data_IF_509781177555
#
_entry.id   IF_509781177555
#
_cell.length_a   1.000
_cell.length_b   1.000
_cell.length_c   1.000
_cell.angle_alpha   90.00
_cell.angle_beta   90.00
_cell.angle_gamma   90.00
#
_symmetry.space_group_name_H-M   'P 1'
#
loop_
_entity.id
_entity.type
_entity.pdbx_description
1 polymer ?
#
# COMPACT_ATOMS: atom_id res chain seq x y z
N UNK A 1 -22.66 16.45 -3.88
CA UNK A 1 -21.27 15.49 -4.41
C UNK A 1 -20.98 16.86 -5.30
N UNK A 2 -19.72 17.33 -5.48
CA UNK A 2 -19.48 18.25 -6.55
C UNK A 2 -19.31 17.25 -7.64
N UNK A 3 -19.51 17.44 -9.03
CA UNK A 3 -19.52 16.41 -10.27
C UNK A 3 -18.34 16.75 -10.96
N UNK A 4 -17.63 17.49 -10.52
CA UNK A 4 -16.41 17.91 -11.68
C UNK A 4 -15.25 17.56 -10.85
N UNK A 5 -14.79 17.28 -9.77
CA UNK A 5 -13.65 16.13 -9.18
C UNK A 5 -12.64 15.72 -10.38
N UNK A 6 -11.31 16.20 -11.08
CA UNK A 6 -11.09 15.88 -12.05
C UNK A 6 -9.43 14.90 -10.94
N UNK A 7 -9.14 13.87 -11.54
CA UNK A 7 -8.02 13.21 -10.74
C UNK A 7 -6.43 13.81 -10.76
N UNK A 8 -6.64 14.86 -11.79
CA UNK A 8 -5.31 15.59 -12.46
C UNK A 8 -4.51 16.23 -10.83
N UNK A 9 -5.72 16.90 -10.00
CA UNK A 9 -5.24 17.61 -8.82
C UNK A 9 -4.86 16.38 -7.95
N UNK A 10 -4.61 14.95 -7.96
CA UNK A 10 -4.00 14.02 -6.95
C UNK A 10 -3.38 13.18 -7.49
N UNK A 11 -2.53 13.63 -8.78
CA UNK A 11 -1.93 12.91 -9.99
C UNK A 11 -0.35 13.29 -9.29
N UNK A 12 0.44 12.62 -8.36
CA UNK A 12 1.94 12.43 -8.04
C UNK A 12 3.08 11.56 -9.08
N UNK A 13 3.99 12.38 -9.32
CA UNK A 13 4.87 11.53 -10.02
C UNK A 13 5.06 9.96 -9.93
N UNK A 14 5.34 9.55 -11.02
CA UNK A 14 5.62 7.92 -10.70
C UNK A 14 6.79 7.39 -10.23
N UNK A 15 7.20 7.98 -9.25
CA UNK A 15 8.68 7.57 -8.44
C UNK A 15 8.83 6.18 -8.54
N UNK A 16 10.00 5.73 -9.23
CA UNK A 16 10.53 4.03 -8.36
C UNK A 16 10.30 3.07 -9.14
N UNK A 17 9.29 3.26 -10.40
CA UNK A 17 9.42 2.79 -11.51
C UNK A 17 10.45 1.56 -11.98
N UNK A 18 10.21 0.36 -12.45
CA UNK A 18 11.24 -0.77 -12.97
C UNK A 18 10.65 -1.17 -13.96
N UNK A 19 11.76 -1.15 -14.61
CA UNK A 19 11.58 -2.22 -16.11
C UNK A 19 11.18 -3.51 -16.19
N UNK A 20 9.86 -4.24 -16.92
CA UNK A 20 10.10 -5.94 -16.88
C UNK A 20 11.30 -6.45 -16.84
N UNK A 21 12.47 -6.56 -17.37
CA UNK A 21 13.91 -6.52 -16.83
C UNK A 21 14.54 -6.69 -15.74
N UNK A 22 14.12 -5.98 -14.55
CA UNK A 22 14.66 -5.75 -13.48
C UNK A 22 14.32 -6.93 -12.81
N UNK A 23 15.68 -7.13 -12.25
CA UNK A 23 15.59 -8.44 -10.84
C UNK A 23 14.64 -8.04 -9.44
N UNK A 24 14.49 -9.13 -9.22
CA UNK A 24 13.43 -9.07 -7.99
C UNK A 24 13.84 -8.90 -6.69
N UNK A 25 15.52 -9.16 -6.05
CA UNK A 25 16.19 -8.85 -5.48
C UNK A 25 16.31 -7.27 -5.42
N UNK A 26 16.29 -6.79 -6.58
CA UNK A 26 16.61 -4.79 -6.42
C UNK A 26 15.09 -4.16 -6.47
N UNK A 27 14.34 -4.46 -7.01
CA UNK A 27 12.95 -4.30 -6.72
C UNK A 27 12.50 -4.59 -5.35
N UNK A 28 12.56 -5.72 -4.23
CA UNK A 28 12.36 -5.80 -2.92
C UNK A 28 13.63 -4.79 -2.34
N UNK A 29 14.74 -4.27 -2.55
CA UNK A 29 15.35 -3.10 -1.76
C UNK A 29 14.83 -2.00 -2.50
N UNK A 30 14.53 -2.00 -3.65
CA UNK A 30 13.65 -0.53 -3.58
C UNK A 30 12.54 -0.41 -2.95
N UNK A 31 11.80 -1.34 -2.71
CA UNK A 31 10.31 -0.97 -2.08
C UNK A 31 10.89 -0.92 -0.36
N UNK A 32 12.07 -1.46 -0.18
CA UNK A 32 12.63 -1.42 1.04
C UNK A 32 12.68 -0.06 1.38
N UNK A 33 13.84 0.72 0.44
CA UNK A 33 14.66 1.84 0.69
C UNK A 33 13.66 2.69 0.65
N UNK A 34 12.45 2.65 -0.41
CA UNK A 34 11.37 4.23 -0.98
C UNK A 34 10.24 3.81 -0.04
N UNK A 35 10.38 2.73 0.75
CA UNK A 35 9.32 2.85 1.73
C UNK A 35 7.74 2.62 0.94
N UNK A 36 7.82 1.87 -0.27
CA UNK A 36 6.62 1.94 -1.43
C UNK A 36 6.17 0.06 -1.31
N UNK A 37 4.90 0.44 -1.04
CA UNK A 37 4.46 -1.43 -0.83
C UNK A 37 3.85 -1.51 -2.38
N UNK A 38 3.96 -1.16 -3.25
CA UNK A 38 3.56 -1.27 -4.86
C UNK A 38 4.98 -0.50 -5.89
N UNK A 39 4.85 -0.81 -6.83
CA UNK A 39 6.04 -0.75 -7.77
C UNK A 39 5.07 -1.18 -9.18
N UNK A 40 5.55 0.49 -9.91
CA UNK A 40 4.61 0.35 -11.56
C UNK A 40 6.27 -0.01 -11.88
N UNK A 41 5.43 -1.45 -12.92
CA UNK A 41 6.60 -2.32 -14.10
C UNK A 41 6.18 -1.30 -15.20
N UNK A 42 7.28 -0.62 -16.10
CA UNK A 42 6.99 0.15 -17.12
C UNK A 42 8.19 -0.24 -18.52
N UNK A 43 7.34 -0.54 -19.40
CA UNK A 43 8.24 -0.70 -20.60
C UNK A 43 8.05 0.70 -21.59
N UNK A 44 9.59 1.02 -21.93
CA UNK A 44 9.19 2.61 -22.68
C UNK A 44 7.99 3.19 -22.00
N UNK A 45 8.26 3.63 -20.75
CA UNK A 45 7.38 4.83 -20.23
C UNK A 45 5.82 4.19 -20.04
N UNK A 46 5.78 3.22 -20.90
CA UNK A 46 4.02 2.63 -20.51
C UNK A 46 4.16 1.45 -19.15
N UNK A 47 3.09 1.79 -18.67
CA UNK A 47 3.03 0.46 -17.41
C UNK A 47 2.67 -0.79 -18.15
N UNK A 48 3.06 -1.57 -18.06
CA UNK A 48 3.13 -2.85 -18.27
C UNK A 48 2.80 -4.46 -17.81
N UNK A 49 2.98 -3.69 -15.79
CA UNK A 49 2.54 -4.48 -14.85
C UNK A 49 2.19 -3.64 -13.58
N UNK A 50 2.37 -4.23 -12.28
CA UNK A 50 2.37 -3.71 -10.93
C UNK A 50 2.80 -4.75 -10.25
N UNK A 51 3.69 -4.87 -9.38
CA UNK A 51 4.23 -5.91 -8.02
C UNK A 51 4.24 -4.93 -6.84
N UNK A 52 3.01 -6.07 -5.93
CA UNK A 52 3.13 -5.67 -4.99
C UNK A 52 3.78 -6.12 -4.09
N UNK A 53 4.07 -5.97 -2.49
CA UNK A 53 5.11 -6.42 -1.28
C UNK A 53 4.48 -7.91 -1.63
N UNK A 54 2.84 -8.15 -1.61
CA UNK A 54 2.58 -9.42 -1.76
C UNK A 54 2.44 -10.37 -2.94
N UNK A 55 3.08 -9.95 -3.87
CA UNK A 55 3.44 -10.54 -5.08
C UNK A 55 4.73 -11.05 -5.08
N UNK A 56 5.72 -10.27 -4.16
CA UNK A 56 7.31 -10.77 -3.86
C UNK A 56 7.41 -11.70 -3.19
N UNK A 57 6.22 -11.68 -2.09
CA UNK A 57 6.24 -12.85 -0.96
C UNK A 57 5.28 -14.02 -1.84
N UNK A 58 4.52 -14.34 -2.32
CA UNK A 58 4.14 -15.29 -3.01
C UNK A 58 5.16 -16.26 -4.00
N UNK A 59 6.04 -15.20 -4.42
CA UNK A 59 7.03 -15.45 -5.52
C UNK A 59 8.18 -16.01 -4.24
N UNK A 60 8.27 -16.58 -2.97
CA UNK A 60 8.83 -17.14 -2.23
C UNK A 60 9.80 -18.51 -2.66
N UNK A 61 10.45 -18.69 -3.20
CA UNK A 61 10.71 -19.73 -3.86
C UNK A 61 11.25 -20.03 -5.69
N UNK A 62 11.04 -18.76 -5.74
CA UNK A 62 11.33 -18.40 -7.17
C UNK A 62 12.92 -17.78 -6.96
N UNK A 63 13.53 -18.16 -8.08
CA UNK A 63 15.23 -17.47 -8.03
C UNK A 63 15.09 -15.97 -7.90
N UNK A 64 15.82 -15.65 -7.28
CA UNK A 64 16.40 -13.97 -6.93
C UNK A 64 16.42 -13.25 -8.21
N UNK A 65 16.95 -14.08 -9.40
CA UNK A 65 17.09 -13.74 -10.54
C UNK A 65 16.07 -13.78 -11.49
N UNK A 66 14.85 -13.78 -10.82
CA UNK A 66 13.66 -13.96 -11.58
C UNK A 66 13.18 -11.99 -11.70
N UNK A 67 12.79 -11.69 -12.83
CA UNK A 67 12.63 -10.95 -13.62
C UNK A 67 10.97 -9.99 -13.24
N UNK A 68 10.95 -9.04 -13.25
CA UNK A 68 9.64 -8.21 -12.80
C UNK A 68 8.53 -8.86 -13.54
N UNK A 69 8.73 -9.24 -14.72
CA UNK A 69 8.06 -9.55 -16.06
C UNK A 69 7.56 -11.07 -15.46
N UNK A 70 7.91 -11.70 -14.89
CA UNK A 70 7.81 -13.13 -14.75
C UNK A 70 6.29 -13.52 -13.05
N UNK A 71 6.55 -12.07 -12.07
CA UNK A 71 6.04 -12.09 -11.50
C UNK A 71 4.64 -11.04 -11.37
N UNK A 72 4.99 -10.04 -12.20
CA UNK A 72 3.92 -8.81 -12.09
C UNK A 72 2.54 -9.13 -12.55
N UNK A 73 1.69 -8.62 -12.09
CA UNK A 73 0.32 -8.56 -12.35
C UNK A 73 0.19 -8.01 -13.61
N UNK A 74 -0.15 -8.37 -14.58
CA UNK A 74 -0.48 -7.22 -16.41
C UNK A 74 -1.57 -7.40 -16.30
N UNK A 75 -2.96 -7.79 -15.33
CA UNK A 75 -4.25 -7.67 -15.74
C UNK A 75 -4.50 -6.24 -14.64
N UNK A 76 -3.97 -4.92 -14.13
CA UNK A 76 -4.03 -3.95 -13.34
C UNK A 76 -5.08 -2.69 -14.17
N UNK A 77 -5.82 -2.09 -13.68
CA UNK A 77 -6.54 -0.81 -13.75
C UNK A 77 -5.64 -0.28 -14.33
N UNK A 78 -5.80 0.87 -15.26
CA UNK A 78 -4.91 2.63 -15.21
C UNK A 78 -6.31 3.34 -15.49
N UNK A 79 -5.73 4.73 -15.01
CA UNK A 79 -6.22 5.53 -15.71
C UNK A 79 -6.20 6.58 -16.20
N UNK A 80 -7.02 7.29 -16.97
CA UNK A 80 -6.55 7.78 -18.07
C UNK A 80 -6.69 9.70 -17.33
N UNK A 81 -5.72 10.50 -17.72
CA UNK A 81 -5.29 11.60 -17.50
C UNK A 81 -6.43 12.75 -16.82
N UNK A 82 -7.52 12.39 -17.83
CA UNK A 82 -8.58 12.85 -18.25
C UNK A 82 -9.89 12.32 -17.41
N UNK A 83 -9.43 10.79 -16.65
CA UNK A 83 -10.85 10.06 -16.28
C UNK A 83 -10.95 11.20 -15.13
N UNK A 84 -12.76 10.96 -14.63
CA UNK A 84 -13.74 11.60 -13.62
C UNK A 84 -13.15 10.71 -12.58
N UNK A 85 -13.33 11.56 -11.37
CA UNK A 85 -12.58 10.69 -10.32
C UNK A 85 -13.74 9.20 -9.75
N UNK A 86 -15.04 9.84 -9.90
CA UNK A 86 -15.60 8.14 -9.96
C UNK A 86 -15.54 6.84 -10.72
N UNK A 87 -14.79 6.96 -11.86
CA UNK A 87 -14.12 5.96 -12.98
C UNK A 87 -13.27 5.51 -11.91
N UNK A 88 -12.24 6.77 -12.08
CA UNK A 88 -11.24 6.19 -10.47
C UNK A 88 -11.39 5.43 -9.38
N UNK A 89 -12.21 6.11 -8.85
CA UNK A 89 -12.94 5.28 -7.37
C UNK A 89 -13.37 3.09 -8.19
N UNK A 90 -13.89 3.20 -8.89
CA UNK A 90 -14.68 2.20 -9.44
C UNK A 90 -13.45 1.41 -9.82
N UNK A 91 -12.38 1.44 -10.27
CA UNK A 91 -11.18 1.20 -10.54
C UNK A 91 -10.53 0.23 -9.51
N UNK A 92 -10.99 1.19 -8.02
CA UNK A 92 -9.98 0.55 -7.06
C UNK A 92 -10.64 -1.01 -6.28
N UNK A 93 -12.17 -1.24 -6.37
CA UNK A 93 -12.48 -2.31 -6.62
C UNK A 93 -11.80 -3.77 -7.34
N UNK A 94 -11.26 -3.40 -8.11
CA UNK A 94 -10.82 -4.33 -9.32
C UNK A 94 -9.35 -4.70 -9.27
N UNK A 95 -9.19 -4.20 -8.28
CA UNK A 95 -7.20 -5.14 -7.78
C UNK A 95 -6.61 -4.59 -6.62
N UNK A 96 -6.32 -5.06 -5.70
CA UNK A 96 -6.14 -4.86 -4.37
C UNK A 96 -4.44 -3.81 -4.40
N UNK A 97 -4.12 -2.78 -4.48
CA UNK A 97 -3.57 -2.35 -5.06
C UNK A 97 -3.50 -0.49 -4.30
N UNK A 98 -2.28 0.04 -3.57
CA UNK A 98 -2.76 1.31 -2.99
C UNK A 98 -1.89 2.61 -3.98
N UNK A 99 -2.20 2.47 -4.87
CA UNK A 99 -1.55 3.48 -6.15
C UNK A 99 -2.36 2.86 -7.53
N UNK A 100 -3.01 3.47 -8.47
CA UNK A 100 -3.15 3.33 -9.78
C UNK A 100 -2.02 4.29 -11.15
N UNK A 101 -1.79 3.48 -11.48
CA UNK A 101 -0.94 3.93 -12.81
C UNK A 101 -2.02 5.26 -13.21
N UNK A 102 -1.71 6.33 -13.97
CA UNK A 102 -2.09 7.35 -14.79
C UNK A 102 -1.30 7.38 -16.07
N UNK A 103 -2.26 7.15 -17.29
CA UNK A 103 -1.49 7.23 -18.62
C UNK A 103 -2.41 8.28 -19.50
N UNK A 104 -1.66 9.24 -20.13
CA UNK A 104 -2.31 9.44 -21.64
C UNK A 104 -2.94 9.15 -22.09
N UNK A 105 -3.50 9.76 -23.26
CA UNK A 105 -4.58 9.38 -24.61
C UNK A 105 -3.34 8.35 -25.30
N UNK A 106 -2.00 8.31 -25.21
CA UNK A 106 -0.84 7.18 -26.00
C UNK A 106 -0.38 6.06 -25.16
N UNK A 107 -1.53 5.96 -24.37
CA UNK A 107 -0.66 4.90 -22.93
C UNK A 107 0.34 5.10 -22.43
N UNK A 108 1.42 5.91 -22.67
CA UNK A 108 2.32 6.74 -21.81
C UNK A 108 2.19 7.15 -20.15
N UNK A 109 2.48 6.87 -19.47
CA UNK A 109 3.12 6.93 -17.30
C UNK A 109 3.01 7.96 -17.52
N UNK A 110 2.17 8.98 -16.81
CA UNK A 110 2.10 10.48 -16.36
C UNK A 110 2.37 10.63 -15.25
N UNK A 111 1.98 9.73 -14.15
CA UNK A 111 1.96 9.44 -12.99
C UNK A 111 1.03 8.43 -12.56
N UNK A 112 1.12 8.73 -10.96
CA UNK A 112 0.02 7.65 -10.49
C UNK A 112 -0.70 8.69 -9.06
N UNK A 113 -1.86 7.68 -8.90
CA UNK A 113 -2.81 8.35 -7.78
C UNK A 113 -3.00 7.22 -6.66
N UNK A 114 -2.48 7.91 -5.75
CA UNK A 114 -2.48 7.26 -4.69
C UNK A 114 -4.40 6.70 -4.15
N UNK A 115 -4.41 5.71 -3.72
CA UNK A 115 -5.86 5.03 -3.55
C UNK A 115 -6.51 6.09 -2.23
N UNK A 116 -5.77 6.32 -1.36
CA UNK A 116 -6.29 7.59 -0.26
C UNK A 116 -6.53 8.39 -0.93
N UNK A 117 -6.02 9.32 -1.72
CA UNK A 117 -6.32 10.31 -2.54
C UNK A 117 -7.94 10.10 -2.92
N UNK A 118 -8.06 9.20 -3.86
CA UNK A 118 -9.55 8.65 -4.35
C UNK A 118 -10.42 8.91 -2.97
N UNK A 119 -10.09 7.92 -1.92
CA UNK A 119 -11.18 7.81 -0.68
C UNK A 119 -11.45 9.59 0.02
N UNK A 120 -10.53 10.20 -0.72
CA UNK A 120 -10.44 11.75 -0.03
C UNK A 120 -11.66 12.54 -0.87
N UNK A 121 -11.34 12.30 -2.27
CA UNK A 121 -12.29 12.72 -3.14
C UNK A 121 -13.77 12.29 -2.62
N UNK A 122 -14.02 11.08 -2.22
CA UNK A 122 -15.56 10.56 -1.80
C UNK A 122 -16.13 11.33 -0.92
N UNK A 123 -14.73 11.08 -0.19
CA UNK A 123 -15.42 11.87 1.25
C UNK A 123 -15.86 13.21 1.15
N UNK A 124 -15.14 13.90 0.51
CA UNK A 124 -15.83 15.76 0.01
C UNK A 124 -14.35 15.83 0.78
N UNK A 125 -13.48 16.02 2.05
CA UNK A 125 -12.34 16.81 2.01
C UNK A 125 -11.15 17.95 1.21
N UNK A 126 -12.08 18.60 0.73
CA UNK A 126 -10.98 19.03 -0.77
C UNK A 126 -9.76 20.14 0.06
N UNK A 127 -8.96 20.02 0.82
CA UNK A 127 -7.42 19.96 0.88
C UNK A 127 -6.25 19.30 0.92
N UNK A 128 -5.71 19.06 -0.17
CA UNK A 128 -4.18 18.76 -0.30
C UNK A 128 -2.98 19.25 0.43
N UNK A 129 -3.01 19.93 0.33
CA UNK A 129 -1.66 20.43 1.25
C UNK A 129 -1.72 19.94 2.85
N UNK A 130 -3.22 20.34 3.41
CA UNK A 130 -3.11 19.83 4.38
C UNK A 130 -3.20 18.71 4.88
N UNK A 131 -3.67 17.55 3.44
CA UNK A 131 -3.12 15.96 3.79
C UNK A 131 -1.71 15.31 3.75
N UNK A 132 -1.26 16.39 2.46
CA UNK A 132 0.05 15.88 2.24
C UNK A 132 0.86 16.24 3.74
N UNK A 133 0.72 17.23 4.05
CA UNK A 133 1.18 17.81 5.79
C UNK A 133 0.77 17.05 6.62
N UNK A 134 -0.71 16.06 6.43
CA UNK A 134 -0.97 15.61 7.68
C UNK A 134 -0.65 13.81 7.75
N UNK A 135 -0.27 13.39 8.69
CA UNK A 135 0.10 11.69 8.79
C UNK A 135 -0.94 11.48 8.57
N UNK A 136 -0.67 10.26 6.91
CA UNK A 136 -1.29 9.50 6.29
C UNK A 136 -1.96 8.74 7.26
N UNK A 137 -2.56 8.58 8.39
CA UNK A 137 -3.34 7.79 8.82
C UNK A 137 -4.47 8.67 9.60
N UNK A 138 -5.54 7.74 9.96
CA UNK A 138 -6.67 8.19 10.67
C UNK A 138 -6.35 9.79 11.65
N UNK A 139 -7.16 10.47 11.49
CA UNK A 139 -7.21 12.16 12.14
C UNK A 139 -7.46 11.67 13.40
N UNK A 140 -7.45 10.81 14.27
CA UNK A 140 -7.26 10.56 15.80
C UNK A 140 -6.15 11.10 16.20
N UNK A 141 -6.54 12.40 16.49
CA UNK A 141 -5.69 12.91 17.67
C UNK A 141 -4.97 12.65 18.45
N UNK A 142 -3.82 12.87 18.63
CA UNK A 142 -2.67 13.44 20.12
C UNK A 142 -3.16 11.71 20.56
N UNK A 143 -1.59 11.69 20.98
CA UNK A 143 -0.42 10.85 22.06
C UNK A 143 -0.63 9.15 21.83
N UNK A 144 -0.71 8.33 20.53
CA UNK A 144 -0.40 6.95 20.52
C UNK A 144 0.41 7.40 19.49
N UNK A 145 1.58 6.45 19.65
CA UNK A 145 2.42 6.14 18.74
C UNK A 145 2.30 4.76 18.67
N UNK A 146 2.49 4.10 17.08
CA UNK A 146 2.47 2.28 17.62
C UNK A 146 4.04 2.11 18.01
N UNK A 147 4.07 1.17 18.97
CA UNK A 147 5.54 0.61 19.25
C UNK A 147 5.50 -0.49 19.41
N UNK A 148 7.10 -1.40 19.31
CA UNK A 148 7.00 -2.10 19.83
C UNK A 148 6.41 -3.11 21.16
N UNK A 149 6.22 -3.90 20.95
CA UNK A 149 5.33 -4.64 22.13
C UNK A 149 3.88 -4.30 22.50
N UNK A 150 3.50 -3.17 21.52
CA UNK A 150 1.74 -3.38 21.74
C UNK A 150 1.16 -4.57 21.19
N UNK A 151 -0.25 -5.00 21.74
CA UNK A 151 -0.92 -5.68 21.26
C UNK A 151 -1.37 -5.41 20.29
N UNK A 152 -1.74 -6.53 19.18
CA UNK A 152 -2.51 -6.56 17.79
C UNK A 152 -3.92 -7.45 18.00
N UNK A 153 -4.72 -6.99 18.07
CA UNK A 153 -6.22 -7.62 17.64
C UNK A 153 -7.09 -7.67 16.56
N UNK A 154 -7.16 -8.52 16.21
CA UNK A 154 -8.58 -8.01 15.02
C UNK A 154 -9.97 -7.57 15.62
N UNK A 155 -10.94 -7.59 14.28
CA UNK A 155 -12.23 -6.72 14.80
C UNK A 155 -13.23 -7.57 15.11
N UNK A 156 -12.76 -9.15 15.39
CA UNK A 156 -13.20 -10.03 16.22
C UNK A 156 -13.13 -10.44 17.37
N UNK A 157 -12.26 -9.44 18.10
CA UNK A 157 -11.49 -9.28 19.18
C UNK A 157 -10.28 -10.44 19.35
N UNK A 158 -9.56 -11.41 18.74
CA UNK A 158 -9.11 -12.24 19.02
C UNK A 158 -7.44 -11.12 18.63
N UNK A 159 -6.53 -11.74 20.08
CA UNK A 159 -5.18 -11.59 19.93
C UNK A 159 -4.66 -11.93 19.00
N UNK A 160 -3.97 -11.47 17.82
CA UNK A 160 -3.38 -11.72 16.61
C UNK A 160 -1.26 -11.84 16.87
N UNK A 161 -1.19 -11.16 17.77
CA UNK A 161 0.34 -10.80 18.21
C UNK A 161 1.02 -9.89 19.04
N UNK A 162 2.08 -9.48 19.00
CA UNK A 162 2.83 -7.94 19.39
C UNK A 162 3.76 -7.58 18.16
N UNK A 163 3.63 -5.99 18.28
CA UNK A 163 4.15 -5.86 17.16
C UNK A 163 5.48 -5.63 17.64
N UNK A 164 6.57 -5.91 16.43
CA UNK A 164 7.89 -6.30 16.73
C UNK A 164 8.64 -4.88 16.63
N UNK A 165 7.99 -3.96 14.80
CA UNK A 165 9.28 -2.91 14.55
C UNK A 165 7.92 -1.84 13.72
N UNK A 166 8.30 -0.82 13.36
CA UNK A 166 7.53 0.11 12.44
C UNK A 166 8.27 0.17 11.23
N UNK A 167 7.72 1.11 10.35
CA UNK A 167 8.03 1.59 9.18
C UNK A 167 7.59 3.23 9.20
N UNK A 168 8.52 3.60 8.90
CA UNK A 168 8.16 4.82 9.14
C UNK A 168 8.71 5.67 7.79
N UNK A 169 7.67 6.86 7.64
CA UNK A 169 7.77 7.64 6.42
C UNK A 169 7.80 8.93 7.23
N UNK A 170 8.64 10.27 6.91
CA UNK A 170 8.91 12.10 7.08
C UNK A 170 8.01 11.78 8.46
N UNK A 171 8.39 10.42 9.06
CA UNK A 171 7.96 10.45 10.33
C UNK A 171 6.51 10.11 10.97
N UNK A 172 5.76 9.54 10.03
CA UNK A 172 4.56 9.01 9.86
C UNK A 172 4.39 7.57 10.01
N UNK A 173 4.08 6.52 11.20
CA UNK A 173 3.88 5.36 10.57
C UNK A 173 3.42 5.08 9.42
N UNK A 174 3.84 4.12 8.50
CA UNK A 174 3.27 3.93 7.34
C UNK A 174 2.36 1.45 7.28
N UNK A 175 3.46 1.32 8.38
CA UNK A 175 2.92 -0.02 8.80
C UNK A 175 3.87 -0.92 9.55
N UNK A 176 3.54 -2.00 10.34
CA UNK A 176 4.02 -2.16 11.03
C UNK A 176 4.13 -3.73 11.01
N UNK A 177 5.45 -4.44 11.85
CA UNK A 177 5.62 -6.11 11.67
C UNK A 177 4.89 -6.61 13.18
N UNK A 178 4.18 -7.71 12.71
CA UNK A 178 3.57 -8.49 13.58
C UNK A 178 4.05 -9.21 14.17
N UNK A 179 4.70 -10.15 15.27
CA UNK A 179 5.16 -11.48 15.33
C UNK A 179 3.98 -11.91 16.55
N UNK A 180 3.44 -13.30 15.74
CA UNK A 180 2.49 -14.36 16.03
C UNK A 180 3.18 -15.36 15.86
N UNK A 181 1.61 -16.25 16.97
CA UNK A 181 2.16 -17.77 17.10
C UNK A 181 2.75 -18.04 18.33
N UNK A 182 2.82 -19.09 19.18
CA UNK A 182 3.28 -19.69 20.65
C UNK A 182 4.25 -19.60 20.63
N UNK A 183 5.30 -19.56 19.30
CA UNK A 183 7.03 -19.74 19.38
C UNK A 183 7.47 -18.46 18.99
N UNK A 184 6.58 -17.29 18.37
CA UNK A 184 7.43 -15.92 18.32
C UNK A 184 8.19 -15.77 17.13
N UNK A 185 8.13 -17.02 16.08
CA UNK A 185 8.56 -17.14 14.97
C UNK A 185 7.92 -16.80 13.55
N UNK A 186 6.68 -16.69 13.56
CA UNK A 186 5.90 -15.75 12.78
C UNK A 186 5.86 -14.53 12.72
N UNK A 187 6.20 -14.45 11.41
CA UNK A 187 6.02 -12.01 11.60
C UNK A 187 5.03 -11.85 10.30
N UNK A 188 4.26 -10.92 10.48
CA UNK A 188 3.38 -10.51 9.30
C UNK A 188 3.40 -9.13 9.10
N UNK A 189 3.57 -8.44 7.81
CA UNK A 189 3.49 -6.88 7.61
C UNK A 189 2.48 -6.65 7.68
N UNK A 190 2.00 -5.82 8.12
CA UNK A 190 0.70 -4.57 8.47
C UNK A 190 0.87 -3.40 7.75
N UNK A 191 0.20 -3.21 6.73
CA UNK A 191 -0.26 -2.09 6.67
C UNK A 191 -1.05 -0.81 7.39
N UNK A 192 -0.70 0.30 7.73
CA UNK A 192 -1.37 1.32 9.00
C UNK A 192 -2.66 1.74 8.66
N UNK A 193 -3.61 1.42 7.17
CA UNK A 193 -4.74 1.28 6.79
C UNK A 193 -5.47 0.42 7.90
N UNK A 194 -4.64 -0.75 8.03
CA UNK A 194 -5.87 -1.85 8.42
C UNK A 194 -5.89 -1.45 9.88
N UNK A 195 -5.06 -0.18 10.42
CA UNK A 195 -5.70 -0.19 11.73
C UNK A 195 -7.14 0.43 11.96
N UNK A 196 -7.93 -0.02 13.01
CA UNK A 196 -9.39 0.60 12.80
C UNK A 196 -9.13 1.88 14.30
N UNK A 197 -8.33 1.46 15.30
CA UNK A 197 -8.28 2.64 16.26
C UNK A 197 -6.82 2.16 17.20
N UNK A 198 -6.67 3.20 18.28
CA UNK A 198 -5.17 2.65 19.17
C UNK A 198 -6.03 2.76 20.33
N UNK A 199 -5.76 1.60 21.16
CA UNK A 199 -6.10 2.22 23.04
C UNK A 199 -4.55 1.74 23.34
N UNK A 200 -4.49 2.68 24.39
CA UNK A 200 -2.70 2.47 24.89
C UNK A 200 -1.63 1.52 24.81
N UNK A 201 -1.51 0.34 24.94
CA UNK A 201 -0.88 -0.60 24.44
C UNK A 201 -1.15 -1.50 23.55
N UNK A 202 -2.17 -0.95 22.60
CA UNK A 202 -3.10 -2.14 21.68
C UNK A 202 -3.79 -1.52 20.63
N UNK A 203 -3.69 -2.27 19.33
CA UNK A 203 -4.20 -1.51 18.22
C UNK A 203 -5.25 -2.94 17.67
N UNK A 204 -6.32 -2.12 17.24
CA UNK A 204 -7.61 -2.93 16.95
C UNK A 204 -7.67 -2.88 15.81
N UNK A 205 -7.10 -3.98 14.23
CA UNK A 205 -7.27 -3.88 13.33
C UNK A 205 -8.68 -3.68 12.73
N UNK A 206 -9.23 -3.63 11.57
CA UNK A 206 -10.23 -3.34 10.86
C UNK A 206 -10.70 -4.82 9.94
N UNK A 207 -9.50 -5.77 9.95
CA UNK A 207 -9.74 -7.17 9.74
C UNK A 207 -9.99 -8.14 11.05
N UNK A 208 -10.50 -9.25 10.33
CA UNK A 208 -10.72 -10.72 11.58
C UNK A 208 -9.80 -11.39 11.45
N UNK A 209 -9.54 -12.14 12.71
CA UNK A 209 -8.53 -13.29 12.48
C UNK A 209 -8.36 -14.26 11.06
N UNK A 210 -9.21 -14.42 10.82
CA UNK A 210 -9.08 -15.15 9.69
C UNK A 210 -8.33 -14.51 8.61
N UNK A 211 -8.36 -13.21 8.04
CA UNK A 211 -7.88 -12.74 6.87
C UNK A 211 -6.40 -12.18 7.48
N UNK A 212 -6.03 -12.62 8.71
CA UNK A 212 -4.71 -12.01 9.46
C UNK A 212 -3.88 -13.61 9.38
N UNK A 213 -4.64 -14.32 9.62
CA UNK A 213 -3.68 -15.71 9.05
C UNK A 213 -3.99 -16.05 7.60
N UNK A 214 -4.38 -15.69 6.53
CA UNK A 214 -4.14 -15.57 5.57
C UNK A 214 -3.13 -14.74 4.64
N UNK A 215 -2.41 -13.62 5.43
CA UNK A 215 -1.62 -12.76 5.46
C UNK A 215 -0.45 -13.53 5.23
N UNK A 216 0.41 -13.07 4.55
CA UNK A 216 1.79 -13.81 3.83
C UNK A 216 2.63 -13.43 5.40
N UNK A 217 3.34 -14.89 5.49
CA UNK A 217 4.22 -14.41 6.41
C UNK A 217 5.60 -13.88 6.51
N UNK A 218 6.38 -13.41 7.09
CA UNK A 218 7.41 -12.65 6.62
C UNK A 218 9.03 -13.23 7.59
N UNK A 219 9.92 -13.32 6.91
CA UNK A 219 11.14 -13.92 7.79
C UNK A 219 11.29 -12.78 8.19
N UNK A 220 11.94 -13.23 9.45
CA UNK A 220 12.40 -12.36 11.18
C UNK A 220 14.14 -11.38 10.05
#
# INVERSE_FOLDING_TARGET
MNHNEHITDYIIPATGTVPPTEPLHRIRHRMEADEVPTVIVADENRPVGVIRWSDIQDACGIPDTCLARDIMLSGFPTLNVNSPASEAYASLDLVDVDRLPVVNAGGELVGVVPRAALLQIMDGHGDMQALLNQPTGPQIRRAFTVRPGMKVFSMDGMQLGLVDRMFLKGGTVTGFMVTYGLSGRGHKYLNFHVVDHLEDKTILLSIDAEHFQRLPDMNA
#
